data_IF_266470928798
#
_entry.id   IF_266470928798
#
_cell.length_a   1.000
_cell.length_b   1.000
_cell.length_c   1.000
_cell.angle_alpha   90.00
_cell.angle_beta   90.00
_cell.angle_gamma   90.00
#
_symmetry.space_group_name_H-M   'P 1'
#
loop_
_entity.id
_entity.type
_entity.pdbx_description
1 polymer ?
#
# COMPACT_ATOMS: atom_id res chain seq x y z
N UNK A 1 20.93 -5.94 25.97
CA UNK A 1 19.78 -5.43 25.55
C UNK A 1 20.89 -5.23 23.89
N UNK A 2 20.64 -5.68 22.56
CA UNK A 2 21.17 -5.42 21.51
C UNK A 2 20.58 -3.31 20.71
N UNK A 3 21.53 -2.96 20.14
CA UNK A 3 20.91 -1.39 20.31
C UNK A 3 20.01 -1.34 18.74
N UNK A 4 19.09 -1.05 19.27
CA UNK A 4 18.05 -0.83 17.92
C UNK A 4 18.32 0.13 16.99
N UNK A 5 19.04 -0.40 15.68
CA UNK A 5 19.44 0.78 14.82
C UNK A 5 18.10 1.64 14.59
N UNK A 6 18.79 2.62 14.22
CA UNK A 6 17.40 3.45 14.13
C UNK A 6 17.41 3.81 12.14
N UNK A 7 16.38 3.62 12.19
CA UNK A 7 16.15 3.84 10.62
C UNK A 7 15.79 4.58 10.06
N UNK A 8 16.24 5.47 9.68
CA UNK A 8 15.82 7.15 8.01
C UNK A 8 15.08 6.48 7.16
N UNK A 9 13.90 7.14 7.12
CA UNK A 9 13.61 6.94 6.15
C UNK A 9 12.91 7.87 5.23
N UNK A 10 12.14 8.01 4.15
CA UNK A 10 11.63 8.70 3.31
C UNK A 10 10.83 8.12 1.94
N UNK A 11 9.36 8.91 1.30
CA UNK A 11 8.62 8.39 0.40
C UNK A 11 8.30 9.48 -0.74
N UNK A 12 9.00 9.55 -2.20
CA UNK A 12 8.42 10.26 -3.05
C UNK A 12 7.56 9.38 -4.31
N UNK A 13 6.81 9.79 -4.87
CA UNK A 13 6.02 9.59 -6.04
C UNK A 13 5.70 10.55 -6.98
N UNK A 14 5.91 10.32 -8.24
CA UNK A 14 6.08 11.22 -9.45
C UNK A 14 5.47 10.41 -10.73
N UNK A 15 4.44 11.10 -11.26
CA UNK A 15 3.19 10.62 -11.96
C UNK A 15 4.50 10.36 -13.40
N UNK A 16 5.68 10.61 -13.61
CA UNK A 16 6.72 10.76 -14.87
C UNK A 16 6.23 11.63 -16.17
N UNK A 17 6.44 10.88 -17.09
CA UNK A 17 6.28 11.97 -18.00
C UNK A 17 4.99 11.89 -19.41
N UNK A 18 4.61 11.03 -19.19
CA UNK A 18 3.52 10.05 -20.02
C UNK A 18 2.19 10.02 -19.99
N UNK A 19 1.94 9.86 -18.58
CA UNK A 19 0.99 9.64 -18.08
C UNK A 19 0.15 10.76 -17.79
N UNK A 20 -1.17 10.94 -17.07
CA UNK A 20 -1.62 12.26 -16.60
C UNK A 20 -2.10 12.21 -15.54
N UNK A 21 -1.88 10.84 -14.70
CA UNK A 21 -2.45 10.92 -12.99
C UNK A 21 -1.13 9.47 -12.54
N UNK A 22 -1.11 9.67 -11.54
CA UNK A 22 -0.49 8.67 -10.61
C UNK A 22 -0.65 7.08 -10.17
N UNK A 23 -1.27 5.98 -10.41
CA UNK A 23 -1.82 5.30 -10.12
C UNK A 23 -0.60 4.56 -8.55
N UNK A 24 0.20 4.97 -8.61
CA UNK A 24 1.61 4.36 -7.33
C UNK A 24 1.36 5.06 -6.15
N UNK A 25 0.78 3.93 -5.38
CA UNK A 25 0.54 4.67 -3.54
C UNK A 25 1.82 4.35 -2.66
N UNK A 26 2.07 4.69 -1.62
CA UNK A 26 3.29 4.57 -0.75
C UNK A 26 3.28 4.98 1.03
N UNK A 27 3.86 3.88 1.64
CA UNK A 27 3.81 4.12 2.86
C UNK A 27 5.09 4.18 3.47
N UNK A 28 5.87 4.84 3.95
CA UNK A 28 6.73 4.69 4.91
C UNK A 28 6.75 5.31 6.05
N UNK A 29 6.39 3.97 7.09
CA UNK A 29 6.65 3.67 8.25
C UNK A 29 6.87 2.96 9.12
N UNK A 30 8.06 2.87 9.83
CA UNK A 30 8.68 1.52 10.44
C UNK A 30 7.43 1.37 11.79
N UNK A 31 7.49 0.38 11.34
CA UNK A 31 8.75 -0.71 11.18
C UNK A 31 8.00 -1.23 9.46
N UNK A 32 6.74 -0.31 8.84
CA UNK A 32 6.19 -1.34 7.69
C UNK A 32 6.38 -0.19 6.60
N UNK A 33 6.64 -0.59 5.48
CA UNK A 33 6.49 0.25 4.08
C UNK A 33 5.98 -0.33 2.95
N UNK A 34 5.25 0.38 2.20
CA UNK A 34 4.47 -0.32 1.37
C UNK A 34 4.82 0.82 -0.17
N UNK A 35 5.07 -0.45 -1.02
CA UNK A 35 5.01 0.58 -2.14
C UNK A 35 3.78 -0.29 -2.80
N UNK A 36 2.53 0.21 -3.65
CA UNK A 36 1.55 -0.27 -4.23
C UNK A 36 1.29 0.14 -5.58
N UNK A 37 1.60 -0.16 -6.82
CA UNK A 37 1.63 0.19 -8.20
C UNK A 37 0.35 -0.15 -8.27
N UNK A 38 -1.03 0.63 -8.92
CA UNK A 38 -1.66 0.29 -9.42
C UNK A 38 -2.31 0.44 -10.73
N UNK A 39 -2.98 -0.38 -10.92
CA UNK A 39 -2.97 -0.94 -12.84
C UNK A 39 -5.05 -1.03 -12.94
N UNK A 40 -5.73 -0.11 -13.96
CA UNK A 40 -7.29 0.20 -14.04
C UNK A 40 -7.49 1.13 -14.81
N UNK A 41 -7.18 2.03 -15.30
CA UNK A 41 -7.18 3.16 -16.31
C UNK A 41 -8.41 4.12 -15.56
N UNK A 42 -8.44 5.46 -16.28
CA UNK A 42 -9.54 6.51 -15.55
C UNK A 42 -8.65 7.09 -14.01
N UNK A 43 -9.01 6.15 -13.28
CA UNK A 43 -9.21 6.38 -11.87
C UNK A 43 -8.85 5.08 -10.79
N UNK A 44 -8.87 4.02 -11.70
CA UNK A 44 -9.39 2.55 -11.04
C UNK A 44 -8.19 2.18 -10.30
N UNK A 45 -6.90 2.51 -11.22
CA UNK A 45 -5.53 2.14 -10.29
C UNK A 45 -5.18 2.99 -9.03
N UNK A 46 -5.57 4.17 -9.50
CA UNK A 46 -5.60 4.91 -7.84
C UNK A 46 -5.74 4.70 -7.03
N UNK A 47 -7.13 4.03 -6.85
CA UNK A 47 -8.03 3.56 -5.78
C UNK A 47 -7.57 2.61 -5.62
N UNK A 48 -7.21 1.28 -6.22
CA UNK A 48 -6.76 -0.13 -6.37
C UNK A 48 -5.98 0.14 -5.01
N UNK A 49 -4.57 1.01 -5.56
CA UNK A 49 -3.07 1.10 -4.87
C UNK A 49 -3.40 1.77 -3.59
N UNK A 50 -4.56 2.92 -3.41
CA UNK A 50 -4.59 3.48 -2.15
C UNK A 50 -5.63 2.89 -1.16
N UNK A 51 -6.21 2.07 -1.44
CA UNK A 51 -7.12 0.83 -0.56
C UNK A 51 -5.91 -0.27 0.04
N UNK A 52 -5.15 -0.63 -0.69
CA UNK A 52 -3.75 -1.35 -0.31
C UNK A 52 -3.15 -1.24 0.42
N UNK A 53 -2.31 -0.14 0.42
CA UNK A 53 -2.03 0.59 1.01
C UNK A 53 -2.39 1.19 3.26
N UNK A 54 -3.38 1.47 2.81
CA UNK A 54 -4.41 1.62 3.75
C UNK A 54 -4.45 0.72 4.50
N UNK A 55 -5.30 -0.12 4.33
CA UNK A 55 -5.68 -1.69 4.75
C UNK A 55 -4.37 -2.85 5.09
N UNK A 56 -3.24 -1.98 4.28
CA UNK A 56 -1.90 -2.88 4.91
C UNK A 56 -1.26 -1.68 6.31
N UNK A 57 -1.46 -0.67 5.85
CA UNK A 57 -1.28 0.36 7.34
C UNK A 57 -2.03 -0.03 8.84
N UNK A 58 -3.16 -0.35 8.30
CA UNK A 58 -4.35 -0.66 9.62
C UNK A 58 -4.02 -2.02 10.39
N UNK A 59 -3.75 -3.08 8.98
CA UNK A 59 -3.83 -4.71 9.55
C UNK A 59 -2.67 -5.22 9.61
N UNK A 60 -1.27 -4.45 9.54
CA UNK A 60 -0.01 -4.98 9.28
C UNK A 60 0.82 -5.31 10.61
N UNK A 61 1.20 -6.31 11.04
CA UNK A 61 1.72 -6.38 12.54
C UNK A 61 2.98 -5.27 12.76
N UNK A 62 3.27 -4.82 13.91
CA UNK A 62 3.95 -3.90 14.22
C UNK A 62 5.06 -4.40 14.48
N UNK A 63 5.43 -6.22 14.26
CA UNK A 63 6.70 -6.90 14.29
C UNK A 63 6.49 -7.65 13.34
N UNK A 64 8.09 -7.90 13.29
CA UNK A 64 8.07 -9.05 12.21
C UNK A 64 7.23 -10.29 12.92
N UNK A 65 6.50 -10.59 11.73
CA UNK A 65 5.89 -11.62 11.65
C UNK A 65 4.93 -12.31 10.25
N UNK A 66 5.39 -12.58 9.31
CA UNK A 66 5.05 -12.78 7.87
C UNK A 66 3.52 -13.64 7.92
N UNK A 67 3.15 -14.56 9.02
CA UNK A 67 1.86 -15.29 9.07
C UNK A 67 0.65 -13.82 9.14
N UNK A 68 1.11 -13.12 10.18
CA UNK A 68 -0.04 -11.85 10.08
C UNK A 68 0.27 -10.90 8.69
N UNK A 69 1.54 -10.50 8.14
CA UNK A 69 1.49 -9.78 7.12
C UNK A 69 0.96 -10.50 6.17
N UNK A 70 1.12 -11.45 6.06
CA UNK A 70 0.07 -12.39 4.41
C UNK A 70 -1.73 -12.25 5.09
N UNK A 71 -2.00 -12.21 6.17
CA UNK A 71 -3.26 -11.55 6.43
C UNK A 71 -3.76 -10.48 5.98
N UNK A 72 -3.13 -9.44 6.42
CA UNK A 72 -3.15 -8.08 6.29
C UNK A 72 -3.01 -7.67 4.59
N UNK A 73 -2.39 -8.88 3.47
CA UNK A 73 -2.38 -8.49 2.13
C UNK A 73 -3.23 -9.38 2.01
N UNK A 74 -3.84 -10.34 2.32
CA UNK A 74 -5.19 -10.88 1.89
C UNK A 74 -6.57 -10.35 2.08
N UNK A 75 -6.47 -9.45 3.43
CA UNK A 75 -7.42 -8.28 3.53
C UNK A 75 -7.60 -7.09 2.68
N UNK A 76 -5.91 -6.92 2.05
CA UNK A 76 -5.90 -5.66 1.23
C UNK A 76 -6.53 -5.84 0.13
N UNK A 77 -6.56 -7.27 -0.35
CA UNK A 77 -6.62 -7.79 -1.70
C UNK A 77 -8.43 -8.07 -2.00
N UNK A 78 -9.17 -8.31 -0.68
CA UNK A 78 -10.63 -8.34 -0.81
C UNK A 78 -11.05 -6.50 -0.67
N UNK A 79 -10.34 -5.95 -0.18
CA UNK A 79 -10.78 -4.33 0.22
C UNK A 79 -11.25 -3.89 -1.14
N UNK A 80 -9.31 -4.44 -2.20
CA UNK A 80 -9.62 -3.75 -3.11
C UNK A 80 -10.34 -4.63 -4.14
N UNK A 81 -11.21 -5.96 -4.18
CA UNK A 81 -12.30 -6.26 -4.89
C UNK A 81 -13.54 -6.07 -4.65
N UNK A 82 -13.72 -5.67 -3.13
CA UNK A 82 -14.53 -4.90 -2.93
C UNK A 82 -15.28 -3.77 -3.72
N UNK A 83 -14.37 -2.90 -3.64
CA UNK A 83 -14.50 -1.26 -4.10
C UNK A 83 -14.47 -1.33 -5.64
N UNK A 84 -14.23 -2.22 -6.38
CA UNK A 84 -14.09 -2.98 -7.68
C UNK A 84 -15.88 -3.25 -7.76
N UNK A 85 -16.47 -3.76 -6.54
CA UNK A 85 -17.89 -4.46 -7.22
C UNK A 85 -18.80 -3.61 -7.04
N UNK A 86 -18.52 -2.45 -5.91
CA UNK A 86 -19.07 -1.02 -5.27
C UNK A 86 -19.38 -0.02 -6.40
N UNK A 87 -18.34 -0.42 -7.42
CA UNK A 87 -18.10 0.74 -8.82
C UNK A 87 -16.99 1.72 -7.92
N UNK A 88 -16.73 1.52 -7.25
CA UNK A 88 -15.67 3.09 -6.36
C UNK A 88 -13.84 3.03 -6.80
N UNK A 89 -13.53 1.95 -7.64
CA UNK A 89 -12.50 1.57 -8.55
C UNK A 89 -12.55 0.53 -9.85
#
# INVERSE_FOLDING_TARGET
>A
MSPRARLSHAALTDVGRVRTHNEDSVLAQAPLFVVADGLGGHQAGEVASSIAVETLRDNAPRKADSKALARAVRAANKEVMRAAKEGYG
#
